data_IF_663966077958
#
_entry.id   IF_663966077958
#
_cell.length_a   1.000
_cell.length_b   1.000
_cell.length_c   1.000
_cell.angle_alpha   90.00
_cell.angle_beta   90.00
_cell.angle_gamma   90.00
#
_symmetry.space_group_name_H-M   'P 1'
#
loop_
_entity.id
_entity.type
_entity.pdbx_description
1 polymer ?
#
# COMPACT_ATOMS: atom_id res chain seq x y z
N UNK A 1 -3.39 -18.09 1.56
CA UNK A 1 -4.64 -17.86 1.03
C UNK A 1 -5.25 -18.60 -0.43
N UNK A 2 -4.45 -19.67 -0.98
CA UNK A 2 -5.04 -19.89 -2.46
C UNK A 2 -6.15 -20.77 -2.40
N UNK A 3 -6.53 -21.60 -1.58
CA UNK A 3 -7.20 -22.12 -1.68
C UNK A 3 -8.36 -21.73 -1.60
N UNK A 4 -8.80 -20.89 -1.01
CA UNK A 4 -9.94 -19.90 -0.48
C UNK A 4 -10.07 -19.56 -1.91
N UNK A 5 -9.21 -18.35 -2.77
CA UNK A 5 -9.00 -17.71 -3.68
C UNK A 5 -9.99 -18.30 -5.03
N UNK A 6 -9.35 -19.31 -4.84
CA UNK A 6 -9.99 -20.61 -5.62
C UNK A 6 -11.08 -20.52 -5.83
N UNK A 7 -11.80 -20.91 -4.39
CA UNK A 7 -12.99 -21.07 -3.97
C UNK A 7 -14.15 -19.59 -4.03
N UNK A 8 -13.78 -18.85 -3.94
CA UNK A 8 -14.53 -17.24 -3.93
C UNK A 8 -13.96 -16.76 -5.42
N UNK A 9 -13.56 -17.38 -6.22
CA UNK A 9 -13.48 -16.98 -7.86
C UNK A 9 -12.31 -16.01 -7.57
N UNK A 10 -11.54 -15.52 -6.77
CA UNK A 10 -10.32 -14.37 -6.76
C UNK A 10 -9.19 -14.91 -7.39
N UNK A 11 -9.13 -15.08 -8.68
CA UNK A 11 -8.25 -15.20 -9.61
C UNK A 11 -8.45 -14.88 -10.46
N UNK A 12 -7.12 -14.37 -11.27
CA UNK A 12 -7.10 -13.78 -12.86
C UNK A 12 -6.97 -15.03 -13.97
N UNK A 13 -7.42 -15.00 -14.67
CA UNK A 13 -8.01 -15.63 -15.84
C UNK A 13 -7.19 -15.55 -17.33
N UNK A 14 -6.75 -16.42 -17.84
CA UNK A 14 -5.70 -15.41 -18.79
C UNK A 14 -6.43 -15.10 -20.48
N UNK A 15 -6.27 -13.55 -20.64
CA UNK A 15 -7.23 -13.40 -22.04
C UNK A 15 -6.13 -12.58 -23.11
N UNK A 16 -6.84 -12.48 -24.31
CA UNK A 16 -5.54 -12.01 -25.32
C UNK A 16 -4.73 -10.68 -25.11
N UNK A 17 -5.33 -10.10 -23.64
CA UNK A 17 -4.09 -8.89 -23.09
C UNK A 17 -2.80 -9.52 -21.90
N UNK A 18 -3.12 -10.55 -21.58
CA UNK A 18 -2.65 -11.12 -20.44
C UNK A 18 -1.73 -12.40 -20.69
N UNK A 19 -0.33 -12.80 -21.06
CA UNK A 19 1.02 -13.06 -20.86
C UNK A 19 0.73 -14.00 -19.49
N UNK A 20 -0.14 -14.51 -19.13
CA UNK A 20 0.83 -15.78 -17.72
C UNK A 20 -0.33 -16.90 -18.32
N UNK A 21 -0.04 -18.49 -17.68
CA UNK A 21 -0.62 -19.62 -18.03
C UNK A 21 -1.01 -20.26 -16.68
N UNK A 22 -2.62 -20.57 -16.63
CA UNK A 22 -3.46 -20.27 -15.27
C UNK A 22 -3.84 -19.43 -14.62
N UNK A 23 -4.66 -19.67 -13.90
CA UNK A 23 -5.15 -19.07 -13.13
C UNK A 23 -4.49 -18.42 -11.69
N UNK A 24 -4.06 -17.22 -11.81
CA UNK A 24 -2.96 -16.68 -10.99
C UNK A 24 -4.17 -15.72 -9.74
N UNK A 25 -4.26 -16.44 -8.39
CA UNK A 25 -5.16 -15.89 -7.14
C UNK A 25 -4.20 -14.30 -7.14
N UNK A 26 -5.50 -13.50 -7.42
CA UNK A 26 -5.70 -11.99 -6.58
C UNK A 26 -5.73 -11.14 -5.70
N UNK A 27 -4.69 -12.39 -4.61
CA UNK A 27 -5.03 -12.24 -3.46
C UNK A 27 -3.60 -11.55 -2.17
N UNK A 28 -2.73 -11.27 -3.62
CA UNK A 28 -1.11 -10.47 -3.04
C UNK A 28 -1.58 -9.52 -1.70
N UNK A 29 -2.16 -8.26 -2.28
CA UNK A 29 -2.19 -7.29 -1.82
C UNK A 29 -3.43 -7.83 0.31
N UNK A 30 -3.98 -8.54 -0.49
CA UNK A 30 -5.05 -8.79 1.01
C UNK A 30 -4.15 -9.53 2.22
N UNK A 31 -3.38 -10.52 1.37
CA UNK A 31 -2.50 -11.00 2.13
C UNK A 31 -1.14 -10.01 2.86
N UNK A 32 -0.87 -9.53 2.01
CA UNK A 32 -0.01 -8.29 2.11
C UNK A 32 -0.91 -7.20 3.57
N UNK A 33 -1.48 -6.97 3.73
CA UNK A 33 -2.34 -5.93 4.55
C UNK A 33 -2.59 -7.26 5.55
N UNK A 34 -3.03 -8.32 5.90
CA UNK A 34 -3.13 -9.16 7.08
C UNK A 34 -1.68 -9.76 7.85
N UNK A 35 -0.91 -9.54 7.16
CA UNK A 35 0.46 -9.74 7.69
C UNK A 35 1.23 -8.23 8.56
N UNK A 36 1.00 -7.58 7.65
CA UNK A 36 1.23 -6.15 8.39
C UNK A 36 0.44 -5.76 9.02
N UNK A 37 -0.90 -6.00 9.41
CA UNK A 37 -1.81 -5.65 10.43
C UNK A 37 -1.65 -6.71 11.23
N UNK A 38 -1.57 -8.22 11.59
CA UNK A 38 -1.13 -8.90 12.80
C UNK A 38 0.27 -8.32 13.29
N UNK A 39 1.49 -7.95 12.37
CA UNK A 39 2.50 -8.48 12.65
C UNK A 39 2.43 -6.94 13.49
N UNK A 40 1.51 -5.82 13.27
CA UNK A 40 1.99 -4.68 14.34
C UNK A 40 1.15 -4.69 15.40
N UNK A 41 0.12 -5.62 15.33
CA UNK A 41 -0.66 -6.10 16.94
C UNK A 41 0.44 -6.84 17.55
N UNK A 42 1.13 -7.49 16.90
CA UNK A 42 2.04 -8.53 17.93
C UNK A 42 2.68 -8.20 18.77
N UNK A 43 3.53 -7.29 17.75
CA UNK A 43 4.69 -6.77 18.00
C UNK A 43 4.45 -5.73 19.12
N UNK A 44 3.52 -5.68 18.98
CA UNK A 44 3.13 -4.11 20.55
C UNK A 44 4.15 -2.63 19.45
N UNK A 45 4.48 -2.72 18.55
CA UNK A 45 4.93 -1.56 17.68
C UNK A 45 4.09 -0.91 18.22
N UNK A 46 2.95 -0.80 18.36
CA UNK A 46 1.96 -0.04 17.93
C UNK A 46 1.10 -0.24 19.49
N UNK A 47 1.14 0.94 20.55
CA UNK A 47 0.05 1.48 21.27
C UNK A 47 -0.84 1.96 20.43
N UNK A 48 -2.27 1.93 19.91
CA UNK A 48 -2.67 1.96 18.47
C UNK A 48 -3.46 3.48 19.15
N UNK A 49 -2.50 4.30 18.69
CA UNK A 49 -2.87 5.94 18.39
C UNK A 49 -3.97 6.01 17.79
N UNK A 50 -5.01 6.91 17.86
CA UNK A 50 -6.36 7.14 17.02
C UNK A 50 -5.83 6.91 15.19
N UNK A 51 -4.78 7.44 15.21
CA UNK A 51 -4.21 8.12 14.14
C UNK A 51 -3.97 7.05 13.00
N UNK A 52 -3.70 6.31 13.98
CA UNK A 52 -3.30 4.35 13.16
C UNK A 52 -4.33 3.40 12.95
N UNK A 53 -5.24 4.06 13.70
CA UNK A 53 -6.68 2.87 12.96
C UNK A 53 -7.18 3.61 12.30
N UNK A 54 -7.15 5.05 11.81
CA UNK A 54 -7.71 5.26 10.66
C UNK A 54 -7.28 5.10 9.52
N UNK A 55 -5.90 4.63 9.20
CA UNK A 55 -4.73 4.30 8.52
C UNK A 55 -5.52 2.93 8.18
N UNK A 56 -5.44 2.25 9.26
CA UNK A 56 -5.64 0.91 8.65
C UNK A 56 -7.06 0.08 8.24
N UNK A 57 -7.94 1.24 8.55
CA UNK A 57 -9.34 1.05 8.29
C UNK A 57 -9.42 1.69 6.85
N UNK A 58 -8.51 2.70 6.53
CA UNK A 58 -8.58 3.19 4.91
C UNK A 58 -7.93 2.67 4.18
N UNK A 59 -6.77 2.06 4.47
CA UNK A 59 -6.00 0.78 3.72
C UNK A 59 -7.01 -0.36 3.36
N UNK A 60 -7.88 -0.65 4.21
CA UNK A 60 -9.03 -1.63 4.41
C UNK A 60 -10.04 -1.41 3.28
N UNK A 61 -10.39 -0.36 3.19
CA UNK A 61 -11.33 -0.03 2.11
C UNK A 61 -10.73 0.46 0.79
N UNK A 62 -9.41 0.63 0.73
CA UNK A 62 -8.49 0.94 -0.30
C UNK A 62 -8.81 -0.56 -1.16
N UNK A 63 -7.94 -1.67 -0.30
CA UNK A 63 -8.15 -2.94 -0.69
C UNK A 63 -9.42 -3.46 -1.31
N UNK A 64 -10.44 -3.28 -0.81
CA UNK A 64 -11.74 -3.63 -0.97
C UNK A 64 -12.31 -3.23 -2.52
N UNK A 65 -11.79 -2.08 -2.66
CA UNK A 65 -12.06 -1.29 -3.34
C UNK A 65 -11.14 -1.74 -4.93
N UNK A 66 -9.77 -2.21 -4.91
CA UNK A 66 -9.08 -2.66 -5.73
C UNK A 66 -9.65 -3.75 -5.83
N UNK A 67 -9.77 -5.32 -5.15
CA UNK A 67 -10.67 -6.24 -5.36
C UNK A 67 -11.88 -6.49 -6.24
N UNK A 68 -12.77 -5.13 -5.85
CA UNK A 68 -14.11 -5.09 -6.58
C UNK A 68 -13.49 -4.17 -7.87
N UNK A 69 -12.33 -4.33 -8.30
CA UNK A 69 -12.35 -3.00 -9.56
C UNK A 69 -12.04 -4.66 -10.13
N UNK A 70 -10.59 -5.83 -9.62
CA UNK A 70 -10.79 -6.64 -10.27
C UNK A 70 -11.75 -7.60 -10.37
N UNK A 71 -13.05 -7.33 -10.08
CA UNK A 71 -14.42 -8.20 -10.36
C UNK A 71 -15.19 -7.82 -11.35
N UNK A 72 -15.37 -6.52 -11.21
CA UNK A 72 -16.37 -6.25 -11.61
C UNK A 72 -16.10 -4.69 -12.68
N UNK A 73 -14.64 -4.37 -12.74
CA UNK A 73 -14.63 -3.50 -13.41
C UNK A 73 -14.94 -1.81 -12.63
N UNK A 74 -14.19 -1.06 -12.24
CA UNK A 74 -14.70 0.09 -11.55
C UNK A 74 -14.62 1.35 -12.33
N UNK A 75 -15.51 2.44 -12.93
CA UNK A 75 -14.61 3.62 -14.06
C UNK A 75 -14.03 4.27 -12.96
N UNK A 76 -12.96 4.44 -13.53
CA UNK A 76 -11.71 5.34 -13.77
C UNK A 76 -12.05 6.80 -12.12
N UNK A 77 -13.30 7.41 -12.39
CA UNK A 77 -13.68 8.29 -12.17
C UNK A 77 -14.33 8.06 -10.78
N UNK A 78 -14.79 6.58 -10.74
CA UNK A 78 -15.64 5.91 -9.41
C UNK A 78 -14.33 6.00 -8.37
N UNK A 79 -13.45 5.31 -8.99
CA UNK A 79 -12.28 4.89 -7.99
C UNK A 79 -11.19 5.75 -7.80
N UNK A 80 -11.49 6.97 -8.39
CA UNK A 80 -10.27 8.03 -8.07
C UNK A 80 -11.55 9.00 -6.87
N UNK A 81 -12.94 8.83 -6.87
CA UNK A 81 -13.44 9.40 -5.88
C UNK A 81 -13.93 8.91 -4.04
N UNK A 82 -13.79 7.06 -4.62
CA UNK A 82 -13.53 6.56 -3.60
C UNK A 82 -11.71 7.03 -2.98
N UNK A 83 -10.97 7.23 -3.35
CA UNK A 83 -9.56 7.37 -2.97
C UNK A 83 -9.68 8.70 -2.25
N UNK A 84 -10.14 9.67 -2.45
CA UNK A 84 -10.33 11.22 -2.31
C UNK A 84 -11.50 10.56 -1.23
N UNK A 85 -11.70 10.38 -0.82
CA UNK A 85 -12.60 9.99 0.43
C UNK A 85 -12.10 9.19 1.47
N UNK A 86 -11.22 8.66 1.10
CA UNK A 86 -10.57 7.95 2.04
C UNK A 86 -9.07 8.67 2.36
N UNK A 87 -8.96 9.25 1.50
CA UNK A 87 -7.94 10.23 2.14
C UNK A 87 -8.27 10.96 3.14
N UNK A 88 -9.75 11.73 2.92
CA UNK A 88 -10.14 12.30 3.41
C UNK A 88 -10.37 11.83 5.23
N UNK A 89 -10.61 10.88 5.34
CA UNK A 89 -11.16 10.16 6.26
C UNK A 89 -9.53 10.14 7.26
N UNK A 90 -8.41 9.90 6.61
CA UNK A 90 -7.49 9.33 7.19
C UNK A 90 -6.73 11.26 7.32
N UNK A 91 -6.54 12.00 6.78
CA UNK A 91 -6.47 12.78 7.26
C UNK A 91 -7.24 13.92 8.55
N UNK A 92 -8.77 13.79 8.27
CA UNK A 92 -9.87 14.81 8.90
C UNK A 92 -10.04 14.24 10.66
N UNK A 93 -9.87 12.06 10.45
CA UNK A 93 -10.34 12.05 11.70
C UNK A 93 -8.95 10.89 11.91
N UNK A 94 -7.96 10.83 10.86
CA UNK A 94 -6.69 9.88 11.30
C UNK A 94 -5.88 11.26 11.87
N UNK A 95 -6.25 12.96 11.99
CA UNK A 95 -4.81 13.77 11.93
C UNK A 95 -3.67 13.98 11.66
N UNK A 96 -3.53 12.74 10.45
CA UNK A 96 -2.55 12.68 9.53
C UNK A 96 -2.33 13.84 8.57
N UNK A 97 -1.15 14.60 8.63
CA UNK A 97 -1.22 16.10 8.11
C UNK A 97 -0.01 16.59 7.59
N UNK A 98 0.02 16.68 6.38
CA UNK A 98 1.54 17.39 6.38
C UNK A 98 1.61 18.80 6.48
N UNK A 99 1.84 19.74 7.23
CA UNK A 99 1.88 20.36 8.40
C UNK A 99 2.72 21.72 7.43
N UNK A 100 4.43 21.51 6.78
CA UNK A 100 4.99 22.22 6.60
C UNK A 100 6.00 20.76 5.32
N UNK A 101 6.48 21.48 4.66
CA UNK A 101 7.94 21.58 3.73
C UNK A 101 9.17 21.45 4.24
N UNK A 102 9.12 21.54 5.68
CA UNK A 102 10.57 21.87 6.24
C UNK A 102 11.06 22.82 5.45
N UNK A 103 12.59 23.11 6.02
CA UNK A 103 13.34 23.98 5.23
C UNK A 103 14.26 23.27 3.89
N UNK A 104 13.00 22.80 2.72
CA UNK A 104 13.72 22.55 1.85
C UNK A 104 14.03 23.54 0.34
N UNK A 105 13.88 24.88 0.87
CA UNK A 105 13.75 25.81 -0.05
C UNK A 105 14.13 27.05 0.52
N UNK A 106 13.94 27.24 1.99
CA UNK A 106 14.26 28.33 3.09
C UNK A 106 14.83 27.72 4.52
N UNK A 107 15.43 28.76 5.18
CA UNK A 107 16.44 28.23 5.88
C UNK A 107 14.69 28.04 7.25
N UNK A 108 13.83 28.67 7.21
CA UNK A 108 12.47 28.76 7.72
C UNK A 108 12.01 27.74 7.27
N UNK A 109 11.08 26.81 8.00
CA UNK A 109 9.90 26.23 7.63
C UNK A 109 9.23 26.30 6.44
N UNK A 110 8.36 25.55 5.73
CA UNK A 110 7.76 26.68 4.87
C UNK A 110 6.24 25.87 5.14
N UNK A 111 5.62 26.55 5.82
CA UNK A 111 4.27 25.96 6.22
C UNK A 111 3.19 26.15 5.48
N UNK A 112 2.21 24.86 5.13
CA UNK A 112 1.29 24.74 4.12
C UNK A 112 0.09 25.24 4.66
N UNK A 113 -0.41 25.19 5.82
CA UNK A 113 -1.44 25.98 6.52
C UNK A 113 -2.62 25.34 6.03
N UNK A 114 -3.87 26.90 5.59
CA UNK A 114 -5.05 25.86 4.92
C UNK A 114 -4.39 24.85 3.91
N UNK A 115 -3.94 24.89 2.94
CA UNK A 115 -3.07 24.22 2.06
C UNK A 115 -2.87 22.34 2.44
N UNK A 116 -2.61 22.49 4.19
CA UNK A 116 -2.00 20.99 4.53
C UNK A 116 -3.18 19.97 3.86
N UNK A 117 -4.41 20.14 4.03
CA UNK A 117 -5.38 19.03 3.71
C UNK A 117 -5.36 18.95 2.55
N UNK A 118 -5.09 19.71 1.52
CA UNK A 118 -5.48 19.63 -0.39
C UNK A 118 -4.28 18.45 -0.68
N UNK A 119 -3.08 19.46 -0.42
CA UNK A 119 -1.92 18.79 -0.28
C UNK A 119 -1.58 17.24 0.44
N UNK A 120 -2.20 16.63 0.89
CA UNK A 120 -1.97 15.77 1.90
C UNK A 120 -2.80 14.56 1.16
N UNK A 121 -3.95 14.90 0.77
CA UNK A 121 -4.88 14.53 0.02
C UNK A 121 -4.09 14.16 -1.22
N UNK A 122 -3.63 15.15 -1.83
CA UNK A 122 -3.38 14.75 -3.30
C UNK A 122 -1.76 13.69 -2.98
N UNK A 123 -1.22 13.50 -1.98
CA UNK A 123 -0.22 13.15 -1.86
C UNK A 123 -0.93 11.79 -1.84
N UNK A 124 -1.70 11.46 -1.00
CA UNK A 124 -1.93 10.05 -0.29
C UNK A 124 -2.94 9.83 -2.06
N UNK A 125 -3.97 10.31 -2.80
CA UNK A 125 -4.13 10.11 -4.24
C UNK A 125 -3.12 10.00 -5.17
N UNK A 126 -2.50 10.75 -4.89
CA UNK A 126 -0.96 10.46 -5.90
C UNK A 126 -0.08 9.54 -6.05
N UNK A 127 0.02 8.70 -4.92
CA UNK A 127 1.29 8.13 -4.52
C UNK A 127 -0.17 6.25 -4.78
N UNK A 128 -1.00 6.15 -4.62
CA UNK A 128 -2.14 5.27 -5.06
C UNK A 128 -1.93 5.04 -6.59
N UNK A 129 -2.55 5.96 -6.88
CA UNK A 129 -2.40 6.41 -8.67
C UNK A 129 -0.86 5.97 -9.37
N UNK A 130 -0.07 6.56 -8.74
CA UNK A 130 1.24 6.29 -9.31
C UNK A 130 1.86 5.09 -9.41
N UNK A 131 1.58 4.36 -8.46
CA UNK A 131 1.60 2.89 -7.58
C UNK A 131 0.54 1.73 -8.72
N UNK A 132 -0.38 1.83 -9.13
CA UNK A 132 -1.30 1.67 -9.76
C UNK A 132 -1.08 1.87 -11.33
N UNK A 133 -0.52 2.92 -11.66
CA UNK A 133 -0.19 2.88 -13.05
C UNK A 133 1.54 2.52 -13.19
N UNK A 134 1.97 1.86 -12.22
CA UNK A 134 3.34 1.31 -12.71
C UNK A 134 3.14 -0.02 -12.39
N UNK A 135 1.86 -0.97 -12.28
CA UNK A 135 1.90 -1.89 -12.03
C UNK A 135 1.19 -2.54 -13.82
N UNK A 136 2.46 -2.40 -13.81
CA UNK A 136 2.34 -3.34 -15.66
C UNK A 136 3.24 -4.18 -15.89
N UNK A 137 4.03 -4.61 -14.95
CA UNK A 137 5.02 -5.90 -15.02
C UNK A 137 5.33 -6.15 -13.86
N UNK A 138 5.46 -7.43 -13.68
CA UNK A 138 5.41 -8.98 -12.15
C UNK A 138 6.68 -7.93 -11.87
N UNK A 139 6.05 -7.75 -10.47
CA UNK A 139 6.93 -7.14 -9.67
C UNK A 139 7.61 -5.68 -9.77
N UNK A 140 7.06 -5.16 -10.95
CA UNK A 140 7.60 -3.38 -10.42
C UNK A 140 6.92 -2.64 -9.52
N UNK A 141 5.53 -2.65 -9.31
CA UNK A 141 5.16 -1.72 -8.30
C UNK A 141 5.56 -2.15 -6.87
N UNK A 142 5.50 -3.23 -6.62
CA UNK A 142 6.36 -3.88 -5.55
C UNK A 142 7.81 -3.98 -4.64
N UNK A 143 8.43 -3.60 -6.06
CA UNK A 143 10.31 -3.39 -6.17
C UNK A 143 9.93 -1.79 -5.72
N UNK A 144 9.70 -1.25 -6.65
CA UNK A 144 9.43 0.51 -6.29
C UNK A 144 8.89 0.77 -4.95
N UNK A 145 8.14 0.43 -4.48
CA UNK A 145 7.33 0.40 -2.91
C UNK A 145 8.76 -0.25 -2.23
N UNK A 146 9.29 -1.41 -2.45
CA UNK A 146 10.60 -1.94 -1.43
C UNK A 146 11.65 -0.82 -1.31
N UNK A 147 12.25 -0.27 -2.68
CA UNK A 147 13.01 0.77 -2.70
C UNK A 147 12.58 1.83 -1.72
N UNK A 148 11.55 2.29 -1.79
CA UNK A 148 11.15 3.38 -0.77
C UNK A 148 10.96 3.00 0.06
N UNK A 149 10.32 2.20 0.66
CA UNK A 149 10.30 1.72 2.73
C UNK A 149 12.06 1.48 3.00
N UNK A 150 13.13 1.32 1.78
CA UNK A 150 14.03 0.75 2.26
C UNK A 150 15.05 2.27 2.84
N UNK A 151 14.08 3.51 1.96
CA UNK A 151 14.99 4.63 2.24
C UNK A 151 14.10 5.57 2.99
N UNK A 152 12.83 5.40 3.64
CA UNK A 152 12.40 5.48 4.88
C UNK A 152 12.77 4.54 6.06
N UNK A 153 13.14 3.55 5.54
CA UNK A 153 13.76 3.09 7.09
C UNK A 153 15.01 3.74 7.47
N UNK A 154 16.15 3.90 6.27
CA UNK A 154 17.11 4.79 5.93
C UNK A 154 17.16 6.27 7.28
N UNK A 155 15.98 6.98 6.41
CA UNK A 155 16.04 8.36 7.03
C UNK A 155 15.67 7.92 8.73
N UNK A 156 14.31 7.05 9.08
CA UNK A 156 14.15 6.66 10.30
C UNK A 156 15.17 6.43 10.90
N UNK A 157 15.82 5.62 11.12
CA UNK A 157 17.24 5.28 11.65
C UNK A 157 18.10 6.33 11.49
N UNK A 158 18.75 7.00 10.81
CA UNK A 158 19.59 8.26 11.09
C UNK A 158 18.62 9.54 12.28
N UNK A 159 17.46 9.83 11.98
CA UNK A 159 16.55 10.52 12.92
C UNK A 159 15.86 9.86 14.24
N UNK A 160 16.87 8.58 14.20
CA UNK A 160 16.37 8.16 15.89
C UNK A 160 14.73 7.45 16.35
N UNK A 161 13.94 7.72 15.43
CA UNK A 161 12.77 7.42 15.02
C UNK A 161 12.63 5.95 14.95
N UNK A 162 12.23 5.44 16.33
CA UNK A 162 12.42 3.55 16.84
C UNK A 162 11.34 3.49 16.25
N UNK A 163 10.10 3.90 16.46
CA UNK A 163 8.51 3.43 16.03
C UNK A 163 8.28 3.06 14.57
N UNK A 164 8.76 4.36 13.59
CA UNK A 164 9.04 4.53 12.19
C UNK A 164 9.33 3.44 11.38
N UNK A 165 11.20 3.48 12.18
CA UNK A 165 12.16 2.45 12.10
C UNK A 165 11.03 1.25 11.74
N UNK A 166 10.86 0.69 13.19
CA UNK A 166 10.07 -0.55 13.17
C UNK A 166 9.02 -1.13 12.31
N UNK A 167 8.08 0.10 12.17
CA UNK A 167 6.72 -0.16 11.29
C UNK A 167 7.23 -0.61 9.90
N UNK A 168 8.24 0.41 9.56
CA UNK A 168 8.46 0.14 8.05
C UNK A 168 9.18 -1.20 7.90
N UNK A 169 10.12 -1.68 8.68
CA UNK A 169 11.06 -2.95 8.82
C UNK A 169 9.62 -4.03 8.10
N UNK A 170 8.47 -3.95 8.59
CA UNK A 170 7.27 -4.63 8.89
C UNK A 170 6.82 -4.82 7.38
N UNK A 171 7.24 -3.38 6.56
CA UNK A 171 6.63 -3.26 5.43
C UNK A 171 7.39 -4.01 4.16
N UNK A 172 8.99 -4.02 4.55
CA UNK A 172 10.01 -4.42 4.11
C UNK A 172 9.91 -5.68 4.24
N UNK A 173 9.89 -6.65 4.96
CA UNK A 173 9.95 -7.99 5.20
C UNK A 173 8.57 -8.71 4.22
N UNK A 174 7.49 -7.59 4.55
CA UNK A 174 5.97 -8.42 3.74
C UNK A 174 6.62 -8.29 2.43
N UNK A 175 6.54 -7.15 1.93
CA UNK A 175 6.92 -7.02 0.62
C UNK A 175 8.22 -8.03 0.10
N UNK A 176 8.93 -8.32 0.56
CA UNK A 176 10.07 -8.98 0.58
C UNK A 176 9.72 -10.21 0.16
N UNK A 177 9.02 -10.54 1.06
CA UNK A 177 8.15 -11.94 1.09
C UNK A 177 7.13 -12.14 0.01
N UNK A 178 6.33 -11.13 -0.72
CA UNK A 178 5.31 -11.14 -1.54
C UNK A 178 5.85 -11.17 -2.80
N UNK A 179 7.34 -10.24 -2.98
CA UNK A 179 7.99 -10.36 -4.61
C UNK A 179 8.75 -11.63 -4.74
N UNK A 180 8.88 -12.80 -3.99
CA UNK A 180 9.52 -13.74 -3.92
C UNK A 180 8.42 -15.13 -4.68
N UNK A 181 6.89 -14.64 -3.71
CA UNK A 181 6.20 -15.40 -4.51
C UNK A 181 5.60 -14.45 -5.76
N UNK A 182 5.70 -13.47 -6.00
CA UNK A 182 5.20 -12.78 -7.11
C UNK A 182 6.24 -12.68 -8.29
N UNK A 183 7.26 -13.03 -8.04
CA UNK A 183 8.39 -13.26 -9.54
C UNK A 183 8.91 -14.73 -9.52
N UNK A 184 8.58 -15.98 -8.45
CA UNK A 184 8.39 -16.56 -8.65
C UNK A 184 10.15 -17.58 -8.33
N UNK A 185 10.32 -16.55 -7.83
CA UNK A 185 12.20 -16.29 -7.00
C UNK A 185 12.39 -17.66 -5.88
N UNK A 186 12.85 -18.52 -6.58
CA UNK A 186 13.14 -19.92 -5.14
C UNK A 186 11.78 -20.65 -5.14
N UNK A 187 10.87 -20.30 -5.61
CA UNK A 187 9.06 -21.22 -5.82
C UNK A 187 8.81 -21.45 -7.06
N UNK A 188 8.62 -22.61 -7.08
CA UNK A 188 7.68 -23.24 -8.92
C UNK A 188 6.57 -22.17 -8.75
N UNK A 189 6.50 -22.35 -10.33
CA UNK A 189 5.16 -21.11 -10.84
C UNK A 189 4.26 -21.64 -10.54
N UNK A 190 3.86 -22.59 -9.69
CA UNK A 190 2.09 -23.36 -9.32
C UNK A 190 2.03 -22.47 -8.16
N UNK A 191 3.10 -21.72 -7.44
CA UNK A 191 3.35 -20.89 -6.13
C UNK A 191 2.90 -19.34 -6.71
N UNK A 192 2.90 -19.01 -7.75
CA UNK A 192 2.85 -17.41 -8.33
C UNK A 192 1.55 -17.16 -7.53
N UNK A 193 1.37 -15.75 -7.22
CA UNK A 193 0.80 -15.04 -6.41
C UNK A 193 0.88 -13.25 -7.40
N UNK A 194 -0.55 -13.22 -7.36
CA UNK A 194 -0.54 -11.51 -8.19
C UNK A 194 -0.06 -11.79 -9.76
#
# INVERSE_FOLDING_TARGET
MRPLANRVGLVDVPSERKHHQGSVPLIGGLAMFIGITLGSFSSHIINIEENLMFFFVGSFILILTGIKDDFHGISSNKRFIFQILVALIIVKAGGVLLEDFGSLIFVEKLHLGIFSTVITVFAIVGVVNSLNFSDGIDGMSASLSLVTFISIAFFAYGIKETYAFEFVLLYIVTIAAFLIFNLELFVGSSFKIF
#
